data_IF_689752118470
#
_entry.id   IF_689752118470
#
_cell.length_a   1.000
_cell.length_b   1.000
_cell.length_c   1.000
_cell.angle_alpha   90.00
_cell.angle_beta   90.00
_cell.angle_gamma   90.00
#
_symmetry.space_group_name_H-M   'P 1'
#
loop_
_entity.id
_entity.type
_entity.pdbx_description
1 polymer ?
#
# COMPACT_ATOMS: atom_id res chain seq x y z
N UNK A 1 8.37 -31.42 10.89
CA UNK A 1 8.02 -30.10 9.50
C UNK A 1 8.53 -29.24 10.50
N UNK A 2 9.35 -28.41 9.74
CA UNK A 2 9.36 -26.79 10.61
C UNK A 2 8.72 -26.03 9.99
N UNK A 3 8.18 -25.10 11.24
CA UNK A 3 7.29 -23.78 10.79
C UNK A 3 7.60 -22.87 9.97
N UNK A 4 7.12 -22.87 8.82
CA UNK A 4 7.48 -21.94 7.55
C UNK A 4 7.60 -20.87 7.73
N UNK A 5 5.68 -20.50 8.30
CA UNK A 5 5.30 -19.27 8.93
C UNK A 5 5.72 -18.81 10.12
N UNK A 6 6.99 -17.83 10.14
CA UNK A 6 6.96 -17.32 11.09
C UNK A 6 6.23 -16.08 11.18
N UNK A 7 5.32 -15.96 12.31
CA UNK A 7 4.40 -14.76 12.47
C UNK A 7 4.96 -13.46 12.39
N UNK A 8 4.94 -12.88 10.95
CA UNK A 8 5.58 -11.78 11.27
C UNK A 8 4.66 -10.77 12.22
N UNK A 9 4.88 -10.77 12.92
CA UNK A 9 3.93 -9.21 13.64
C UNK A 9 4.23 -8.06 12.55
N UNK A 10 3.70 -7.85 11.83
CA UNK A 10 3.41 -6.92 10.84
C UNK A 10 1.99 -6.69 10.89
N UNK A 11 2.18 -5.41 12.46
CA UNK A 11 0.82 -4.86 12.70
C UNK A 11 1.09 -3.72 11.51
N UNK A 12 0.49 -4.00 10.23
CA UNK A 12 0.26 -3.10 9.49
C UNK A 12 -0.28 -1.93 9.95
N UNK A 13 0.14 -0.75 9.96
CA UNK A 13 -0.50 0.52 10.24
C UNK A 13 -1.96 0.97 9.63
N UNK A 14 -2.51 0.21 9.70
CA UNK A 14 -4.06 0.89 9.53
C UNK A 14 -4.32 2.46 9.82
N UNK A 15 -3.96 2.98 10.44
CA UNK A 15 -4.36 4.71 10.37
C UNK A 15 -3.13 5.26 9.16
N UNK A 16 -1.82 4.53 8.71
CA UNK A 16 -1.09 5.07 7.69
C UNK A 16 -1.77 4.38 6.63
N UNK A 17 -2.47 3.29 6.82
CA UNK A 17 -2.95 2.80 5.17
C UNK A 17 -4.43 2.99 4.61
N UNK A 18 -5.64 3.54 5.73
CA UNK A 18 -5.84 4.38 5.50
C UNK A 18 -6.35 5.85 5.42
N UNK A 19 -4.85 6.37 5.65
CA UNK A 19 -4.73 7.83 4.97
C UNK A 19 -4.18 7.28 3.53
N UNK A 20 -3.57 6.19 3.28
CA UNK A 20 -2.88 6.44 2.13
C UNK A 20 -4.30 6.09 1.10
N UNK A 21 -5.17 5.18 1.44
CA UNK A 21 -6.37 4.35 0.52
C UNK A 21 -7.34 5.93 0.62
N UNK A 22 -7.69 6.59 1.41
CA UNK A 22 -8.28 7.54 1.76
C UNK A 22 -7.78 8.70 0.48
N UNK A 23 -6.28 9.26 0.88
CA UNK A 23 -5.47 10.02 0.22
C UNK A 23 -5.69 9.84 -1.67
N UNK A 24 -5.45 8.20 -1.44
CA UNK A 24 -5.23 7.63 -3.54
C UNK A 24 -7.07 7.89 -3.76
N UNK A 25 -7.98 7.34 -3.12
CA UNK A 25 -9.03 7.66 -3.54
C UNK A 25 -9.86 9.05 -4.36
N UNK A 26 -9.00 10.07 -2.67
CA UNK A 26 -9.69 11.56 -3.18
C UNK A 26 -8.63 12.14 -4.48
N UNK A 27 -7.89 11.72 -4.75
CA UNK A 27 -6.48 12.05 -5.87
C UNK A 27 -7.27 11.29 -7.29
N UNK A 28 -8.04 10.05 -7.22
CA UNK A 28 -8.42 9.59 -8.02
C UNK A 28 -9.91 10.13 -8.73
N UNK A 29 -10.46 10.52 -7.65
CA UNK A 29 -11.69 11.38 -7.92
C UNK A 29 -11.65 12.42 -8.10
N UNK A 30 -10.39 13.34 -7.70
CA UNK A 30 -10.22 14.60 -8.55
C UNK A 30 -9.52 14.34 -9.71
N UNK A 31 -8.54 13.50 -10.38
CA UNK A 31 -8.79 13.36 -11.53
C UNK A 31 -9.31 12.44 -12.78
N UNK A 32 -10.36 11.96 -11.94
CA UNK A 32 -11.09 11.32 -13.09
C UNK A 32 -12.66 12.80 -13.25
N UNK A 33 -12.87 13.19 -12.21
CA UNK A 33 -13.98 14.57 -12.56
C UNK A 33 -12.98 15.48 -13.46
N UNK A 34 -11.84 16.04 -13.33
CA UNK A 34 -10.61 16.80 -14.28
C UNK A 34 -11.09 16.01 -15.57
N UNK A 35 -11.16 14.62 -15.78
CA UNK A 35 -11.26 14.20 -17.12
C UNK A 35 -12.24 14.43 -17.61
N UNK A 36 -13.83 14.60 -16.75
CA UNK A 36 -14.89 14.49 -17.20
C UNK A 36 -15.45 12.87 -16.91
N UNK A 37 -15.09 11.97 -16.50
CA UNK A 37 -15.43 10.88 -16.31
C UNK A 37 -16.02 10.43 -14.81
N UNK A 38 -16.43 9.24 -14.40
CA UNK A 38 -17.05 8.93 -13.36
C UNK A 38 -16.46 9.41 -12.12
N UNK A 39 -16.32 10.02 -11.02
CA UNK A 39 -15.43 10.19 -9.90
C UNK A 39 -15.38 8.74 -9.48
N UNK A 40 -16.37 8.28 -8.74
CA UNK A 40 -16.62 6.84 -8.48
C UNK A 40 -15.22 6.36 -8.73
N UNK A 41 -15.62 5.78 -10.17
CA UNK A 41 -14.57 5.12 -10.95
C UNK A 41 -13.15 5.14 -10.80
N UNK A 42 -12.79 6.86 -10.70
CA UNK A 42 -11.26 7.30 -10.19
C UNK A 42 -10.97 6.54 -9.11
N UNK A 43 -11.87 6.73 -8.44
CA UNK A 43 -11.42 6.75 -6.61
C UNK A 43 -11.21 5.20 -6.15
N UNK A 44 -12.27 4.44 -7.17
CA UNK A 44 -12.01 2.80 -7.44
C UNK A 44 -10.12 2.62 -8.04
N UNK A 45 -10.37 3.63 -8.75
CA UNK A 45 -8.35 3.59 -9.60
C UNK A 45 -7.86 4.00 -8.88
N UNK A 46 -7.86 4.91 -7.65
CA UNK A 46 -7.02 5.64 -6.80
C UNK A 46 -6.52 4.69 -5.38
N UNK A 47 -7.39 3.89 -5.35
CA UNK A 47 -7.69 3.08 -4.32
C UNK A 47 -6.19 1.52 -5.25
N UNK A 48 -6.96 1.27 -5.65
CA UNK A 48 -6.51 0.23 -6.13
C UNK A 48 -4.80 0.20 -6.41
N UNK A 49 -4.13 1.55 -6.94
CA UNK A 49 -3.20 2.08 -7.36
C UNK A 49 -2.41 2.17 -6.02
N UNK A 50 -2.93 2.78 -5.53
CA UNK A 50 -2.38 3.08 -3.76
C UNK A 50 -1.78 1.54 -3.04
N UNK A 51 -2.72 0.59 -3.25
CA UNK A 51 -2.51 -0.95 -2.92
C UNK A 51 -1.50 -1.42 -3.68
N UNK A 52 -1.62 -1.44 -4.94
CA UNK A 52 -0.41 -1.95 -5.64
C UNK A 52 1.01 -1.22 -5.15
N UNK A 53 1.39 -0.15 -5.21
CA UNK A 53 2.39 0.46 -4.61
C UNK A 53 2.83 0.26 -2.98
N UNK A 54 1.82 0.39 -2.64
CA UNK A 54 2.52 -0.12 -0.94
C UNK A 54 2.62 -1.42 -0.71
N UNK A 55 1.85 -2.46 -1.40
CA UNK A 55 2.39 -3.74 -1.90
C UNK A 55 3.82 -3.94 -2.64
N UNK A 56 4.08 -2.84 -3.06
CA UNK A 56 5.36 -3.35 -4.05
C UNK A 56 6.58 -2.53 -3.22
N UNK A 57 5.74 -1.58 -2.28
CA UNK A 57 7.43 -1.14 -1.57
C UNK A 57 7.27 -1.95 -0.10
N UNK A 58 6.38 -2.72 -0.13
CA UNK A 58 6.99 -3.84 0.94
C UNK A 58 7.55 -4.84 0.93
N UNK A 59 6.63 -5.08 -0.36
CA UNK A 59 8.03 -6.74 -1.06
C UNK A 59 9.40 -6.25 -1.52
N UNK A 60 9.72 -4.95 -1.98
CA UNK A 60 10.93 -4.24 -2.10
C UNK A 60 11.72 -4.43 -0.61
N UNK A 61 10.67 -4.10 0.12
CA UNK A 61 11.56 -4.00 2.21
C UNK A 61 11.85 -5.35 2.21
N UNK A 62 11.05 -6.23 2.21
CA UNK A 62 11.80 -7.63 2.94
C UNK A 62 12.58 -8.44 2.21
N UNK A 63 13.02 -7.67 0.70
CA UNK A 63 14.41 -8.16 -0.17
C UNK A 63 16.06 -7.35 0.78
N UNK A 64 15.47 -6.67 1.53
CA UNK A 64 16.66 -6.08 2.17
C UNK A 64 17.19 -6.92 3.20
N UNK A 65 18.27 -7.66 2.80
CA UNK A 65 18.70 -8.42 4.35
C UNK A 65 18.72 -7.38 5.49
N UNK A 66 18.98 -8.02 6.92
CA UNK A 66 18.77 -7.23 8.06
C UNK A 66 20.49 -7.00 8.14
N UNK A 67 20.82 -5.81 7.98
CA UNK A 67 22.15 -5.29 8.63
C UNK A 67 22.63 -6.31 9.64
N UNK A 68 23.54 -6.75 9.35
CA UNK A 68 24.21 -7.46 9.96
C UNK A 68 25.19 -6.59 11.13
N UNK A 69 24.81 -6.10 12.24
CA UNK A 69 24.87 -5.52 13.44
C UNK A 69 26.22 -6.33 14.40
N UNK A 70 27.02 -7.03 13.51
CA UNK A 70 28.55 -7.47 14.14
C UNK A 70 28.83 -6.17 15.08
N UNK A 71 28.80 -6.76 16.00
CA UNK A 71 29.72 -6.22 17.46
C UNK A 71 30.18 -7.46 18.35
#
# INVERSE_FOLDING_TARGET
MKNLFKKQNTAMDFSSLSTILTSGAAAGMAIANHLGKNPQTGGIIGVGLSLLVTGLMTAMEDEIPPKNSNN
#
